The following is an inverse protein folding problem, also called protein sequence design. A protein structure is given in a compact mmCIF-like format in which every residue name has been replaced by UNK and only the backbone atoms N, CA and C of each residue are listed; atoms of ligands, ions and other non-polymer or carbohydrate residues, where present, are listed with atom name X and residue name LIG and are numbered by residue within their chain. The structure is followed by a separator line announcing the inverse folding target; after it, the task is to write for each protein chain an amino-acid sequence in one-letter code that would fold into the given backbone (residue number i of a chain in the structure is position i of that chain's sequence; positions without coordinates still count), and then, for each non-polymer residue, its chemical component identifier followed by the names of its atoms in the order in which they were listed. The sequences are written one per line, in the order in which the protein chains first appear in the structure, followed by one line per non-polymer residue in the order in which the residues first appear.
data_IF_533923682362
#
_entry.id   IF_533923682362
#
_cell.length_a   1.000
_cell.length_b   1.000
_cell.length_c   1.000
_cell.angle_alpha   90.00
_cell.angle_beta   90.00
_cell.angle_gamma   90.00
#
_symmetry.space_group_name_H-M   'P 1'
#
loop_
_entity.id
_entity.type
_entity.pdbx_description
1 polymer ?
#
# COMPACT_ATOMS: atom_id res chain seq x y z
N UNK A 1 10.88 -11.61 23.10
CA UNK A 1 12.14 -11.73 21.18
C UNK A 1 11.08 -12.78 20.54
N UNK A 2 10.56 -13.36 20.79
CA UNK A 2 10.13 -14.78 19.89
C UNK A 2 8.67 -14.26 19.12
N UNK A 3 7.42 -12.99 19.50
CA UNK A 3 6.48 -12.96 18.88
C UNK A 3 6.35 -12.16 17.78
N UNK A 4 8.11 -11.28 17.06
CA UNK A 4 8.36 -11.09 16.16
C UNK A 4 8.31 -11.74 15.07
N UNK A 5 9.06 -12.74 15.14
CA UNK A 5 8.64 -14.30 14.04
C UNK A 5 7.46 -14.97 13.66
N UNK A 6 6.46 -14.62 14.34
CA UNK A 6 5.54 -15.63 14.33
C UNK A 6 4.54 -14.69 13.65
N UNK A 7 3.99 -13.44 13.70
CA UNK A 7 3.69 -12.39 12.96
C UNK A 7 4.36 -12.18 10.96
N UNK A 8 5.62 -12.35 10.81
CA UNK A 8 6.43 -12.71 10.46
C UNK A 8 5.98 -14.24 9.38
N UNK A 9 6.21 -14.82 9.94
CA UNK A 9 5.88 -16.32 9.53
C UNK A 9 4.54 -16.14 9.06
N UNK A 10 3.47 -15.78 9.81
CA UNK A 10 2.01 -15.90 9.46
C UNK A 10 1.33 -15.13 8.19
N UNK A 11 2.21 -13.67 8.03
CA UNK A 11 2.49 -12.88 7.00
C UNK A 11 2.78 -13.65 5.90
N UNK A 12 3.67 -14.08 5.53
CA UNK A 12 4.51 -15.21 4.86
C UNK A 12 3.20 -16.40 4.62
N UNK A 13 2.71 -16.78 5.27
CA UNK A 13 1.98 -17.96 4.64
C UNK A 13 0.66 -17.88 4.32
N UNK A 14 0.46 -16.23 4.94
CA UNK A 14 -0.97 -16.22 4.28
C UNK A 14 -0.90 -15.17 2.87
N UNK A 15 0.93 -14.95 2.44
CA UNK A 15 0.79 -14.59 1.32
C UNK A 15 0.66 -12.81 1.14
N UNK A 16 1.05 -12.40 2.25
CA UNK A 16 0.69 -10.72 2.56
C UNK A 16 2.40 -10.31 2.42
N UNK A 17 3.17 -11.10 2.66
CA UNK A 17 4.66 -10.96 2.34
C UNK A 17 5.01 -11.65 1.05
N UNK A 18 5.39 -11.10 -0.23
CA UNK A 18 5.78 -11.94 -1.03
C UNK A 18 7.32 -11.61 -1.33
N UNK A 19 8.25 -11.32 -0.69
CA UNK A 19 9.81 -11.00 -1.11
C UNK A 19 10.17 -12.37 -1.40
N UNK A 20 10.38 -13.68 -0.95
CA UNK A 20 10.67 -14.74 -1.60
C UNK A 20 9.64 -14.99 -3.10
N UNK A 21 8.79 -14.54 -3.20
CA UNK A 21 8.00 -14.72 -4.31
C UNK A 21 8.67 -13.95 -5.42
N UNK A 22 9.10 -12.55 -5.12
CA UNK A 22 9.45 -11.67 -6.32
C UNK A 22 10.84 -11.47 -6.13
N UNK A 23 11.78 -12.64 -5.23
CA UNK A 23 13.01 -12.40 -5.71
C UNK A 23 13.75 -11.98 -7.10
N UNK A 24 13.26 -13.25 -7.85
CA UNK A 24 13.82 -13.69 -9.09
C UNK A 24 13.25 -12.98 -10.12
N UNK A 25 11.97 -12.23 -9.88
CA UNK A 25 11.59 -10.84 -10.83
C UNK A 25 12.22 -9.99 -11.16
N UNK A 26 12.66 -9.44 -12.17
CA UNK A 26 13.23 -7.83 -11.92
C UNK A 26 12.45 -7.22 -11.73
N UNK A 27 13.06 -5.90 -10.86
CA UNK A 27 12.59 -4.44 -11.21
C UNK A 27 11.60 -3.72 -12.53
N UNK A 28 10.60 -3.21 -12.36
CA UNK A 28 9.90 -2.69 -13.77
C UNK A 28 10.86 -1.46 -13.96
N UNK A 29 10.79 -1.38 -15.33
CA UNK A 29 11.38 0.56 -15.45
C UNK A 29 10.11 1.28 -15.38
N UNK A 30 11.24 2.51 -15.31
CA UNK A 30 10.48 3.70 -14.83
C UNK A 30 9.68 4.18 -15.87
N UNK A 31 9.36 3.57 -17.13
CA UNK A 31 8.51 3.98 -18.05
C UNK A 31 7.44 3.16 -17.61
N UNK A 32 7.33 1.75 -17.18
CA UNK A 32 6.20 0.97 -16.74
C UNK A 32 5.52 1.24 -15.77
N UNK A 33 6.71 2.31 -14.75
CA UNK A 33 6.42 2.84 -13.38
C UNK A 33 5.13 4.39 -13.66
N UNK A 34 5.83 5.20 -15.05
CA UNK A 34 5.45 5.89 -15.15
C UNK A 34 3.99 5.66 -14.95
N UNK A 35 3.79 5.10 -16.45
CA UNK A 35 2.31 4.39 -16.86
C UNK A 35 1.51 3.94 -15.85
N UNK A 36 2.10 3.10 -14.79
CA UNK A 36 1.03 3.18 -13.90
C UNK A 36 0.53 3.71 -13.07
N UNK A 37 1.37 4.82 -12.68
CA UNK A 37 1.24 6.08 -11.87
C UNK A 37 0.31 6.80 -12.72
N UNK A 38 0.30 7.08 -13.70
CA UNK A 38 -1.14 7.50 -14.54
C UNK A 38 -2.16 6.74 -14.98
N UNK A 39 -2.15 5.95 -14.99
CA UNK A 39 -3.32 4.85 -14.89
C UNK A 39 -4.16 5.03 -13.79
N UNK A 40 -3.27 4.68 -12.44
CA UNK A 40 -3.72 5.41 -11.33
C UNK A 40 -4.26 6.38 -10.77
N UNK A 41 -3.91 7.74 -11.46
CA UNK A 41 -4.10 8.91 -11.28
C UNK A 41 -5.60 9.05 -12.11
N UNK A 42 -5.60 8.54 -13.63
CA UNK A 42 -6.83 8.92 -14.46
C UNK A 42 -7.97 7.72 -13.57
N UNK A 43 -7.89 6.75 -12.95
CA UNK A 43 -8.45 5.98 -12.41
C UNK A 43 -9.27 6.90 -11.18
N UNK A 44 -8.53 7.36 -10.30
CA UNK A 44 -8.90 8.02 -9.05
C UNK A 44 -9.62 9.42 -9.53
N UNK A 45 -9.46 9.86 -10.92
CA UNK A 45 -10.09 10.94 -11.41
C UNK A 45 -11.78 10.46 -11.52
N UNK A 46 -11.74 8.62 -11.89
CA UNK A 46 -13.58 8.34 -12.11
C UNK A 46 -13.81 7.97 -11.27
N UNK A 47 -13.17 7.72 -9.74
CA UNK A 47 -13.23 7.27 -8.51
C UNK A 47 -13.60 8.00 -7.63
N UNK A 48 -12.95 9.46 -7.46
CA UNK A 48 -13.39 10.62 -6.88
C UNK A 48 -13.26 11.85 -7.00
N UNK A 49 -14.46 12.69 -6.44
CA UNK A 49 -14.57 13.79 -6.70
C UNK A 49 -13.23 14.67 -6.54
N UNK A 50 -12.82 15.83 -7.69
CA UNK A 50 -11.72 16.41 -7.81
C UNK A 50 -11.19 17.07 -6.43
N UNK A 51 -12.25 17.41 -5.42
CA UNK A 51 -11.58 17.83 -3.84
C UNK A 51 -11.22 17.24 -3.47
N UNK A 52 -11.44 16.00 -3.69
CA UNK A 52 -11.49 14.44 -2.95
C UNK A 52 -10.03 13.94 -3.48
N UNK A 53 -9.60 13.91 -4.49
CA UNK A 53 -8.48 13.33 -5.36
C UNK A 53 -7.25 13.79 -4.62
N UNK A 54 -5.88 13.18 -3.82
CA UNK A 54 -5.43 12.72 -2.04
C UNK A 54 -5.06 11.64 -2.55
N UNK A 55 -3.90 11.41 -3.10
CA UNK A 55 -3.04 10.13 -3.08
C UNK A 55 -3.09 9.50 -1.86
N UNK A 56 -3.29 9.83 -0.74
CA UNK A 56 -3.51 9.70 0.99
C UNK A 56 -4.58 9.38 1.00
N UNK A 57 -5.86 9.74 0.74
CA UNK A 57 -7.38 9.08 0.18
C UNK A 57 -7.05 7.73 -0.46
N UNK A 58 -6.60 7.48 -1.80
CA UNK A 58 -6.17 6.41 -1.68
C UNK A 58 -5.71 4.98 -1.41
N UNK A 59 -4.34 5.95 -0.47
CA UNK A 59 -3.86 4.85 0.19
C UNK A 59 -4.66 4.44 1.26
N UNK A 60 -5.31 4.80 2.03
CA UNK A 60 -6.37 4.92 2.73
C UNK A 60 -7.77 3.69 2.81
N UNK A 61 -7.82 4.13 1.46
CA UNK A 61 -8.47 2.97 0.50
C UNK A 61 -8.03 1.51 0.29
N UNK A 62 -6.96 1.57 -0.12
CA UNK A 62 -6.28 0.31 0.09
C UNK A 62 -5.91 -0.64 1.06
N UNK A 63 -5.38 0.42 2.18
CA UNK A 63 -4.85 -0.14 3.33
C UNK A 63 -6.02 -0.81 3.84
N UNK A 64 -6.98 -1.80 3.73
CA UNK A 64 -8.01 -2.57 3.96
C UNK A 64 -8.11 -3.11 5.59
N UNK A 65 -6.53 -3.54 5.91
CA UNK A 65 -6.41 -4.15 6.99
C UNK A 65 -6.06 -2.79 8.16
N UNK A 66 -5.94 -1.90 7.64
CA UNK A 66 -5.54 -0.76 8.41
C UNK A 66 -3.97 -1.45 9.18
N UNK A 67 -3.26 -1.75 8.33
CA UNK A 67 -2.02 -1.77 8.83
C UNK A 67 -0.98 -0.69 8.78
N UNK A 68 -1.57 0.76 7.69
CA UNK A 68 -0.42 1.41 7.53
C UNK A 68 0.82 1.37 6.18
N UNK A 69 0.72 -0.11 5.93
CA UNK A 69 1.37 -0.05 4.87
C UNK A 69 0.69 -0.91 3.85
N UNK A 70 1.03 -1.27 2.66
CA UNK A 70 -0.25 -1.61 1.52
C UNK A 70 0.86 -3.09 1.04
N UNK A 71 0.25 -4.40 1.52
CA UNK A 71 0.71 -5.43 1.29
C UNK A 71 0.17 -5.66 -0.32
N UNK A 72 0.94 -6.68 -0.92
CA UNK A 72 1.02 -7.09 -2.41
C UNK A 72 -0.33 -7.27 -2.64
N UNK A 73 -1.45 -7.70 -1.85
CA UNK A 73 -2.62 -8.65 -1.83
C UNK A 73 -3.20 -7.51 -2.03
N UNK A 74 -3.07 -6.28 -1.35
CA UNK A 74 -4.19 -4.95 -1.57
C UNK A 74 -3.77 -4.40 -2.56
N UNK A 75 -2.68 -4.16 -2.94
CA UNK A 75 -2.15 -3.49 -4.27
C UNK A 75 -2.27 -4.35 -5.34
N UNK A 76 -2.70 -5.91 -5.21
CA UNK A 76 -3.62 -6.45 -6.42
C UNK A 76 -4.92 -6.41 -6.39
N UNK A 77 -5.63 -6.26 -5.36
CA UNK A 77 -7.15 -6.36 -5.28
C UNK A 77 -7.18 -4.69 -5.59
N UNK A 78 -6.41 -4.05 -4.97
CA UNK A 78 -6.60 -2.56 -5.88
C UNK A 78 -6.62 -2.15 -7.12
N UNK A 79 -6.08 -3.02 -7.92
CA UNK A 79 -5.82 -3.13 -8.99
C UNK A 79 -6.91 -3.51 -10.05
N UNK A 80 -7.48 -4.75 -9.24
CA UNK A 80 -8.23 -5.53 -10.28
C UNK A 80 -9.67 -4.95 -9.95
N UNK A 81 -9.79 -4.31 -8.59
CA UNK A 81 -11.68 -4.16 -7.72
C UNK A 81 -11.91 -3.10 -7.91
N UNK A 82 -11.37 -2.14 -7.43
CA UNK A 82 -11.20 -0.44 -7.38
C UNK A 82 -11.26 0.01 -8.46
N UNK A 83 -10.25 -0.02 -9.35
CA UNK A 83 -9.15 0.85 -10.02
C UNK A 83 -10.01 -0.27 -11.60
N UNK A 84 -10.18 -1.46 -11.36
CA UNK A 84 -10.62 -2.10 -12.27
C UNK A 84 -9.68 -2.27 -13.73
N UNK A 85 -8.36 -1.63 -13.83
CA UNK A 85 -7.30 -1.93 -14.84
C UNK A 85 -7.25 -3.07 -15.49
N UNK A 86 -7.08 -3.08 -16.72
CA UNK A 86 -7.10 -4.38 -17.76
C UNK A 86 -6.28 -5.77 -16.79
N UNK A 87 -6.42 -6.41 -16.81
CA UNK A 87 -5.46 -8.01 -16.35
C UNK A 87 -4.62 -8.39 -17.80
N UNK A 88 -4.35 -7.60 -18.76
CA UNK A 88 -3.85 -8.33 -19.80
C UNK A 88 -2.79 -6.99 -19.90
N UNK A 89 -3.04 -5.55 -19.58
CA UNK A 89 -2.00 -4.57 -19.35
C UNK A 89 -1.30 -4.78 -18.22
N UNK A 90 -1.85 -5.19 -17.25
CA UNK A 90 -1.12 -5.29 -15.60
C UNK A 90 -1.14 -6.64 -15.12
N UNK A 91 -0.47 -7.53 -16.16
CA UNK A 91 -0.56 -9.36 -15.73
C UNK A 91 -0.22 -9.39 -14.47
N UNK A 92 -0.31 -10.18 -13.49
CA UNK A 92 0.32 -10.53 -12.35
C UNK A 92 1.78 -10.65 -12.83
N UNK A 93 3.08 -10.84 -13.16
CA UNK A 93 4.09 -11.00 -13.60
C UNK A 93 4.54 -9.14 -13.80
N UNK A 94 3.96 -8.08 -14.68
CA UNK A 94 3.94 -6.74 -14.30
C UNK A 94 3.48 -6.41 -13.08
N UNK A 95 2.91 -7.05 -12.36
CA UNK A 95 2.62 -6.01 -10.96
C UNK A 95 3.45 -6.86 -10.17
N UNK A 96 4.36 -7.64 -10.40
CA UNK A 96 5.28 -8.84 -9.36
C UNK A 96 6.83 -7.83 -9.41
N UNK A 97 6.64 -6.87 -10.97
CA UNK A 97 8.06 -6.27 -11.20
C UNK A 97 8.03 -5.01 -10.72
N UNK A 98 6.16 -4.31 -11.30
CA UNK A 98 6.02 -3.27 -10.30
C UNK A 98 6.28 -2.66 -8.67
N UNK A 99 5.70 -3.68 -8.15
CA UNK A 99 5.45 -3.68 -6.58
C UNK A 99 7.18 -3.75 -6.17
N UNK A 100 8.33 -4.58 -6.73
CA UNK A 100 9.81 -4.91 -6.61
C UNK A 100 10.48 -3.29 -6.73
N UNK A 101 9.78 -2.55 -7.57
CA UNK A 101 10.01 -0.97 -7.68
C UNK A 101 9.61 0.05 -7.04
N UNK A 102 8.22 -0.53 -6.30
CA UNK A 102 8.09 0.16 -4.93
C UNK A 102 8.11 0.15 -3.86
N UNK A 103 8.56 -1.01 -3.51
CA UNK A 103 9.31 -1.46 -2.06
C UNK A 103 10.62 -1.39 -2.59
N UNK A 104 11.13 -0.11 -2.36
CA UNK A 104 12.75 0.46 -2.45
C UNK A 104 13.57 -0.26 -1.19
N UNK A 105 12.79 -0.24 -0.02
CA UNK A 105 13.32 -0.61 0.94
C UNK A 105 13.39 -2.07 1.07
N UNK A 106 12.82 -2.81 0.49
CA UNK A 106 12.53 -4.47 -0.03
C UNK A 106 12.31 -4.89 1.71
N UNK A 107 11.05 -4.12 2.36
CA UNK A 107 10.61 -4.17 3.28
C UNK A 107 9.37 -5.69 3.07
N UNK A 108 9.11 -6.33 1.98
CA UNK A 108 7.95 -6.75 1.51
C UNK A 108 6.70 -5.82 1.85
N UNK A 109 6.62 -4.93 1.82
CA UNK A 109 5.20 -3.84 1.81
C UNK A 109 5.35 -2.75 1.15
N UNK A 110 4.35 -1.95 1.12
CA UNK A 110 4.78 -0.51 0.31
C UNK A 110 3.91 0.40 1.55
N UNK A 111 5.11 1.59 2.05
CA UNK A 111 4.88 2.31 2.76
C UNK A 111 3.89 3.90 2.11
N UNK A 112 3.76 4.49 3.16
CA UNK A 112 2.98 5.57 2.54
C UNK A 112 3.61 6.63 2.17
N UNK A 113 5.06 6.84 2.18
CA UNK A 113 5.92 7.61 1.86
C UNK A 113 6.02 7.17 0.19
N UNK A 114 6.61 5.60 -0.09
CA UNK A 114 6.94 5.46 -1.20
C UNK A 114 5.68 4.95 -2.22
N UNK A 115 4.41 4.90 -1.32
CA UNK A 115 3.15 4.93 -2.49
C UNK A 115 3.01 6.47 -2.85
N UNK A 116 3.26 7.79 -2.02
CA UNK A 116 3.12 8.74 -2.23
C UNK A 116 4.25 9.46 -3.07
N UNK A 117 5.40 8.92 -3.31
CA UNK A 117 6.39 9.32 -3.73
C UNK A 117 5.81 9.07 -5.65
N UNK A 118 5.47 7.52 -5.51
CA UNK A 118 4.91 6.78 -6.94
C UNK A 118 3.93 7.34 -7.68
N UNK A 119 2.97 8.21 -6.69
CA UNK A 119 1.99 8.90 -7.38
C UNK A 119 1.89 10.17 -7.77
N UNK A 120 3.34 10.53 -7.12
CA UNK A 120 3.18 11.97 -7.69
C UNK A 120 4.25 12.18 -9.23
N UNK A 121 4.80 10.67 -9.39
CA UNK A 121 5.67 10.68 -10.45
C UNK A 121 4.56 10.43 -11.92
N UNK A 122 3.35 10.10 -11.89
CA UNK A 122 2.36 10.06 -13.28
C UNK A 122 1.43 11.37 -12.93
N UNK A 123 1.36 12.15 -11.87
CA UNK A 123 0.81 13.74 -11.73
C UNK A 123 1.11 14.88 -12.59
N UNK A 124 0.62 14.58 -13.78
CA UNK A 124 0.74 15.55 -14.66
C UNK A 124 0.89 17.16 -13.97
N UNK A 125 1.44 18.79 -14.14
CA UNK A 125 1.44 19.78 -13.06
C UNK A 125 0.25 20.12 -12.87
N UNK A 126 -1.27 19.51 -12.72
CA UNK A 126 -2.43 20.26 -12.32
C UNK A 126 -3.11 18.91 -11.58
N UNK A 127 -2.47 17.59 -11.66
CA UNK A 127 -3.13 16.47 -10.64
C UNK A 127 -3.82 16.07 -9.51
N UNK A 128 -2.23 16.79 -8.47
CA UNK A 128 -2.57 16.38 -6.95
C UNK A 128 -2.70 17.47 -6.25
N UNK A 129 -3.93 17.78 -5.86
CA UNK A 129 -4.25 18.57 -4.36
C UNK A 129 -3.33 18.28 -3.18
N UNK A 130 -1.71 18.98 -2.59
CA UNK A 130 -1.16 18.42 -2.00
C UNK A 130 -1.85 18.51 -0.57
N UNK A 131 -3.09 18.40 -0.58
CA UNK A 131 -3.89 18.60 0.89
C UNK A 131 -3.61 17.51 1.45
N UNK A 132 -3.25 16.81 1.31
CA UNK A 132 -2.27 15.97 2.99
C UNK A 132 -1.32 16.86 3.79
N UNK A 133 -2.18 18.06 4.39
CA UNK A 133 -1.48 18.29 5.11
C UNK A 133 -0.61 17.80 6.07
N UNK A 134 1.08 18.28 6.58
CA UNK A 134 1.63 17.42 7.40
C UNK A 134 0.90 16.92 8.74
N UNK A 135 0.17 17.09 9.24
CA UNK A 135 -0.79 16.99 10.23
C UNK A 135 -1.87 16.24 10.74
N UNK A 136 -2.35 15.60 8.40
CA UNK A 136 -2.79 14.50 8.79
C UNK A 136 -2.30 12.97 9.06
N UNK A 137 -0.59 13.80 8.19
CA UNK A 137 -0.17 12.08 8.43
C UNK A 137 0.56 11.74 9.76
N UNK A 138 0.91 12.65 10.17
CA UNK A 138 1.56 12.81 11.98
C UNK A 138 0.52 12.03 13.07
N UNK A 139 -0.75 12.91 12.74
CA UNK A 139 -2.18 12.44 13.14
C UNK A 139 -2.14 10.94 13.04
N UNK A 140 -2.57 10.51 11.80
CA UNK A 140 -2.95 9.03 11.47
C UNK A 140 -1.91 8.20 11.83
N UNK A 141 -0.68 8.49 12.00
CA UNK A 141 -0.05 7.79 12.30
C UNK A 141 0.12 7.33 13.81
N UNK A 142 0.42 8.87 14.85
CA UNK A 142 -0.11 8.55 16.17
C UNK A 142 -1.56 7.93 16.79
N UNK A 143 -2.60 7.88 15.90
CA UNK A 143 -3.73 7.59 16.14
C UNK A 143 -3.43 6.11 15.86
N UNK A 144 -2.77 5.69 14.69
CA UNK A 144 -3.00 3.92 14.72
C UNK A 144 -1.98 3.62 15.88
N UNK A 145 -1.01 3.93 15.79
CA UNK A 145 0.09 3.58 16.87
C UNK A 145 -0.80 3.40 18.27
N UNK A 146 -1.54 4.06 18.57
CA UNK A 146 -2.48 4.07 20.00
C UNK A 146 -3.37 2.77 19.72
N UNK A 147 -4.01 2.70 18.88
CA UNK A 147 -4.73 2.08 18.50
C UNK A 147 -4.36 0.46 18.30
N UNK A 148 -3.42 0.20 17.82
CA UNK A 148 -2.36 -0.80 17.82
C UNK A 148 -2.02 -1.16 19.32
N UNK A 149 -1.32 -0.29 19.80
CA UNK A 149 -1.39 -0.45 21.52
C UNK A 149 -2.41 -1.24 22.29
N UNK A 150 -3.58 -0.10 22.35
CA UNK A 150 -4.65 -0.60 22.98
C UNK A 150 -5.24 -2.03 22.84
N UNK A 151 -5.11 -2.54 21.55
CA UNK A 151 -5.62 -3.88 20.71
C UNK A 151 -4.70 -4.76 21.48
N UNK A 152 -3.32 -4.30 21.10
CA UNK A 152 -2.36 -5.12 21.95
C UNK A 152 -2.78 -5.51 23.61
N UNK A 153 -3.24 -4.43 24.85
CA UNK A 153 -3.80 -4.61 25.69
C UNK A 153 -4.96 -5.27 25.90
N UNK A 154 -5.43 -5.17 25.07
CA UNK A 154 -6.68 -5.58 25.25
C UNK A 154 -6.53 -7.34 24.91
N UNK A 155 -5.63 -7.94 24.01
CA UNK A 155 -5.65 -9.05 23.68
C UNK A 155 -4.49 -10.05 25.18
N UNK A 156 -4.16 -9.44 25.63
CA UNK A 156 -3.21 -9.52 27.14
C UNK A 156 -4.34 -10.09 28.01
N UNK A 157 -5.21 -8.92 28.49
CA UNK A 157 -5.76 -9.60 29.84
C UNK A 157 -6.95 -9.96 29.48
N UNK A 158 -7.49 -10.99 28.03
CA UNK A 158 -8.62 -11.50 27.90
C UNK A 158 -7.31 -13.61 27.56
N UNK A 159 -6.02 -13.49 27.76
CA UNK A 159 -5.39 -14.73 28.08
C UNK A 159 -4.77 -14.62 29.76
N UNK A 160 -5.28 -14.01 30.87
CA UNK A 160 -4.85 -14.15 31.58
C UNK A 160 -6.11 -14.88 32.76
N UNK A 161 -7.41 -15.10 31.93
CA UNK A 161 -8.33 -15.47 32.88
C UNK A 161 -8.73 -16.51 32.38
N UNK A 162 -7.92 -17.65 31.80
CA UNK A 162 -8.10 -18.92 31.44
C UNK A 162 -7.04 -19.87 31.79
#
# INVERSE_FOLDING_TARGET
AEMRSVKEDMDRRVGRDVTEAVKDVSAASDEDLNSFSEEMNAAMGKIFLPDERTWFRLFRRVDVDGSGRISYKELASMVREELRLNPKTFSEEKLQSLWKKLDEDSSGFISAGEFGHFMKKGAGAEGMTSQASAASENSYAKKKQAMAHENALKRHAHNEEA
#
